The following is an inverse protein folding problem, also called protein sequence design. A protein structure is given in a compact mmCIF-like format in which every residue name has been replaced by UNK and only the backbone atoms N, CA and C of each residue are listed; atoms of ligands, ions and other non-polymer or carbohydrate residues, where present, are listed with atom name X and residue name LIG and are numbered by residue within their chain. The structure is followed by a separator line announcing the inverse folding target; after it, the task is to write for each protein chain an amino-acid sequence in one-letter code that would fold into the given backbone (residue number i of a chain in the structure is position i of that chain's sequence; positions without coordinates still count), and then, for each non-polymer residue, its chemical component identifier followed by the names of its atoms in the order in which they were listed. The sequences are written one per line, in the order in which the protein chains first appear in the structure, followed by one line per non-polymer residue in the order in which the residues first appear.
data_IF_372514647275
#
_entry.id   IF_372514647275
#
_cell.length_a   1.000
_cell.length_b   1.000
_cell.length_c   1.000
_cell.angle_alpha   90.00
_cell.angle_beta   90.00
_cell.angle_gamma   90.00
#
_symmetry.space_group_name_H-M   'P 1'
#
loop_
_entity.id
_entity.type
_entity.pdbx_description
1 polymer ?
#
# COMPACT_ATOMS: atom_id res chain seq x y z
N UNK A 1 26.24 -27.51 48.08
CA UNK A 1 25.70 -26.21 47.71
C UNK A 1 25.39 -26.06 45.94
N UNK A 2 24.23 -26.57 45.86
CA UNK A 2 24.24 -26.23 44.03
C UNK A 2 23.99 -24.93 43.64
N UNK A 3 24.74 -24.28 42.95
CA UNK A 3 24.39 -22.73 42.77
C UNK A 3 22.71 -22.99 41.54
N UNK A 4 21.81 -22.66 42.14
CA UNK A 4 20.47 -22.10 41.18
C UNK A 4 21.04 -21.56 40.08
N UNK A 5 21.02 -21.39 38.64
CA UNK A 5 21.08 -20.16 37.85
C UNK A 5 20.23 -19.13 38.24
N UNK A 6 20.56 -17.80 37.76
CA UNK A 6 19.98 -16.58 37.84
C UNK A 6 19.08 -16.34 36.64
N UNK A 7 17.96 -16.57 37.28
CA UNK A 7 16.45 -16.42 36.49
C UNK A 7 16.70 -14.79 36.04
N UNK A 8 18.16 -13.85 36.00
CA UNK A 8 17.93 -12.89 35.16
C UNK A 8 18.11 -12.45 33.96
N UNK A 9 18.63 -13.74 33.48
CA UNK A 9 19.15 -13.93 32.02
C UNK A 9 18.45 -14.94 30.84
N UNK A 10 17.22 -14.62 31.32
CA UNK A 10 15.57 -15.26 30.38
C UNK A 10 15.16 -14.49 30.17
N UNK A 11 15.25 -13.16 29.56
CA UNK A 11 14.22 -12.30 28.98
C UNK A 11 14.91 -12.56 28.00
N UNK A 12 14.37 -13.43 27.05
CA UNK A 12 14.22 -13.10 25.17
C UNK A 12 13.68 -11.83 25.06
N UNK A 13 14.17 -11.29 25.07
CA UNK A 13 13.58 -9.78 24.04
C UNK A 13 12.93 -11.19 22.93
N UNK A 14 11.77 -11.04 23.17
CA UNK A 14 10.69 -11.41 21.68
C UNK A 14 10.75 -10.04 21.23
N UNK A 15 11.30 -9.57 20.37
CA UNK A 15 11.68 -8.62 19.24
C UNK A 15 10.47 -8.76 18.93
N UNK A 16 9.51 -7.62 18.66
CA UNK A 16 7.74 -7.26 18.68
C UNK A 16 7.87 -8.15 16.93
N UNK A 17 7.52 -9.46 17.27
CA UNK A 17 7.00 -10.16 16.21
C UNK A 17 5.97 -9.22 14.83
N UNK A 18 5.56 -8.13 14.88
CA UNK A 18 4.56 -7.65 14.89
C UNK A 18 4.62 -7.31 13.06
N UNK A 19 3.90 -7.44 12.43
CA UNK A 19 4.48 -6.72 11.01
C UNK A 19 4.33 -5.31 11.03
N UNK A 20 5.96 -5.18 10.54
CA UNK A 20 5.74 -3.97 10.16
C UNK A 20 5.62 -3.32 8.98
N UNK A 21 4.03 -3.33 9.06
CA UNK A 21 3.69 -3.14 7.33
C UNK A 21 3.73 -1.64 6.94
N UNK A 22 4.54 -1.78 6.43
CA UNK A 22 4.79 -0.15 5.34
C UNK A 22 4.11 0.83 4.21
N UNK A 23 4.03 1.12 3.82
CA UNK A 23 2.78 1.73 2.55
C UNK A 23 3.36 0.82 1.31
N UNK A 24 2.16 0.65 0.32
CA UNK A 24 2.96 0.46 -0.55
C UNK A 24 3.30 1.31 -1.54
N UNK A 25 3.74 1.33 -2.91
CA UNK A 25 4.01 2.44 -3.81
C UNK A 25 4.43 1.35 -5.25
N UNK A 26 3.58 1.30 -6.05
CA UNK A 26 3.24 0.82 -7.70
C UNK A 26 3.39 1.89 -8.72
N UNK A 27 4.26 1.76 -9.71
CA UNK A 27 4.02 2.57 -10.86
C UNK A 27 4.23 2.20 -11.93
N UNK A 28 3.88 3.02 -13.19
CA UNK A 28 3.80 1.90 -14.98
C UNK A 28 4.03 3.53 -15.58
N UNK A 29 5.07 3.27 -16.63
CA UNK A 29 5.39 3.86 -17.56
C UNK A 29 5.18 3.28 -18.83
N UNK A 30 5.16 3.86 -19.75
CA UNK A 30 4.73 3.78 -21.69
C UNK A 30 3.90 2.79 -21.61
N UNK A 31 2.75 3.01 -20.89
CA UNK A 31 1.62 1.80 -21.42
C UNK A 31 0.45 2.36 -21.37
N UNK A 32 -0.95 1.84 -22.78
CA UNK A 32 -1.79 2.20 -22.47
C UNK A 32 -2.77 1.41 -21.41
N UNK A 33 -2.09 0.79 -20.77
CA UNK A 33 -2.61 0.61 -19.51
C UNK A 33 -2.22 0.42 -18.53
N UNK A 34 -1.41 1.32 -18.19
CA UNK A 34 -0.67 2.04 -16.91
C UNK A 34 -1.77 1.98 -15.74
N UNK A 35 -3.06 2.71 -15.49
CA UNK A 35 -3.87 2.52 -14.92
C UNK A 35 -4.43 1.49 -14.11
N UNK A 36 -4.35 0.42 -15.32
CA UNK A 36 -4.69 -1.42 -14.70
C UNK A 36 -3.74 -2.19 -14.09
N UNK A 37 -2.65 -2.06 -14.86
CA UNK A 37 -1.90 -2.44 -14.09
C UNK A 37 -0.88 -2.41 -12.73
N UNK A 38 -1.38 -0.40 -12.81
CA UNK A 38 -1.32 -0.03 -11.34
C UNK A 38 -1.98 -0.69 -10.67
N UNK A 39 -3.20 -0.58 -10.62
CA UNK A 39 -4.34 -1.18 -10.19
C UNK A 39 -3.97 -3.19 -9.88
N UNK A 40 -3.49 -3.42 -9.99
CA UNK A 40 -2.92 -5.00 -9.90
C UNK A 40 -1.97 -4.68 -9.01
N UNK A 41 -1.15 -4.13 -9.57
CA UNK A 41 0.48 -3.81 -8.73
C UNK A 41 -0.08 -3.99 -7.32
N UNK A 42 -0.75 -2.89 -6.86
CA UNK A 42 -1.22 -2.24 -5.29
C UNK A 42 -2.21 -3.60 -4.99
N UNK A 43 -3.21 -4.31 -5.70
CA UNK A 43 -3.74 -5.33 -5.20
C UNK A 43 -2.94 -6.30 -4.82
N UNK A 44 -1.82 -6.57 -5.20
CA UNK A 44 -0.77 -7.76 -4.87
C UNK A 44 -0.28 -7.07 -3.39
N UNK A 45 -0.22 -5.88 -3.43
CA UNK A 45 0.62 -5.39 -2.53
C UNK A 45 -0.26 -4.77 -1.40
N UNK A 46 -1.74 -5.54 -1.04
CA UNK A 46 -2.48 -5.03 -0.69
C UNK A 46 -2.46 -5.25 0.94
N UNK A 47 -1.27 -6.50 1.37
CA UNK A 47 -1.36 -6.71 2.95
C UNK A 47 -0.05 -5.27 3.75
N UNK A 48 0.36 -4.57 2.97
CA UNK A 48 0.88 -3.47 3.05
C UNK A 48 0.02 -2.16 3.30
N UNK A 49 -1.18 -1.93 3.44
CA UNK A 49 -1.85 -0.97 4.05
C UNK A 49 -3.24 -1.36 3.24
N UNK A 50 -4.36 -1.06 4.03
CA UNK A 50 -5.53 -1.79 4.11
C UNK A 50 -6.32 -0.60 4.41
N UNK A 51 -5.93 0.50 4.84
CA UNK A 51 -6.94 1.63 4.98
C UNK A 51 -7.41 2.46 4.08
N UNK A 52 -6.44 2.80 2.82
CA UNK A 52 -6.87 3.81 1.92
C UNK A 52 -5.95 3.44 0.85
N UNK A 53 -6.31 3.49 -0.56
CA UNK A 53 -5.64 3.27 -2.11
C UNK A 53 -6.04 4.54 -2.53
N UNK A 54 -5.09 4.58 -3.49
CA UNK A 54 -5.23 6.24 -4.32
C UNK A 54 -3.66 5.60 -5.85
N UNK A 55 -4.41 6.24 -6.97
CA UNK A 55 -3.98 6.15 -8.34
C UNK A 55 -4.03 7.24 -8.94
N UNK A 56 -2.78 8.16 -9.45
CA UNK A 56 -2.89 9.02 -10.01
C UNK A 56 -2.57 9.22 -11.56
N UNK A 57 -2.64 8.84 -12.85
CA UNK A 57 -2.48 8.77 -13.62
C UNK A 57 -1.98 9.91 -14.60
N UNK A 58 -1.65 9.67 -15.82
CA UNK A 58 -1.17 10.76 -17.16
C UNK A 58 -0.76 10.27 -18.18
N UNK A 59 -1.47 11.63 -19.22
CA UNK A 59 -1.49 11.35 -20.89
C UNK A 59 0.04 12.14 -20.72
N UNK A 60 0.97 12.67 -19.96
CA UNK A 60 1.46 13.69 -20.22
C UNK A 60 1.36 15.20 -20.49
N UNK A 61 -0.11 15.57 -20.61
CA UNK A 61 -0.75 17.04 -20.34
C UNK A 61 -1.47 17.23 -19.27
N UNK A 62 -2.08 15.77 -18.65
CA UNK A 62 -2.94 16.02 -17.55
C UNK A 62 -2.56 14.88 -16.89
N UNK A 63 -3.38 15.35 -15.12
CA UNK A 63 -3.18 14.29 -13.99
C UNK A 63 -4.54 13.96 -14.19
N UNK A 64 -5.13 12.75 -14.12
CA UNK A 64 -6.21 11.79 -13.64
C UNK A 64 -6.16 11.42 -12.31
N UNK A 65 -6.84 11.84 -11.23
CA UNK A 65 -6.68 10.87 -10.07
C UNK A 65 -8.29 10.55 -8.99
N UNK A 66 -8.02 9.22 -8.37
CA UNK A 66 -9.04 8.94 -7.60
C UNK A 66 -8.15 8.07 -6.79
N UNK A 67 -8.95 8.23 -5.50
CA UNK A 67 -8.38 7.84 -4.29
C UNK A 67 -9.88 7.41 -3.20
N UNK A 68 -9.57 6.40 -2.48
CA UNK A 68 -11.07 6.23 -1.30
C UNK A 68 -10.22 5.45 -0.28
N UNK A 69 -10.64 5.05 0.56
CA UNK A 69 -10.74 4.59 1.95
C UNK A 69 -11.12 3.13 1.57
N UNK A 70 -10.13 2.45 2.48
CA UNK A 70 -10.55 0.70 2.23
C UNK A 70 -9.31 0.08 1.47
N UNK A 71 -10.29 -1.41 0.89
CA UNK A 71 -9.42 -2.07 0.21
C UNK A 71 -9.55 -1.97 -1.36
N UNK A 72 -7.72 -1.73 -2.20
CA UNK A 72 -8.01 -1.30 -3.44
C UNK A 72 -9.10 -2.07 -4.20
N UNK A 73 -9.61 -3.25 -4.10
CA UNK A 73 -10.46 -3.87 -5.15
C UNK A 73 -12.17 -3.49 -4.68
N UNK A 74 -12.10 -2.57 -3.57
CA UNK A 74 -13.59 -1.41 -3.47
C UNK A 74 -13.79 -0.50 -3.60
N UNK A 75 -11.85 -0.19 -4.02
CA UNK A 75 -11.89 1.72 -4.58
C UNK A 75 -11.66 1.66 -5.96
N UNK A 76 -11.71 0.71 -6.46
CA UNK A 76 -11.08 0.70 -8.05
C UNK A 76 -12.24 -0.10 -8.44
N UNK A 77 -13.48 0.53 -8.84
CA UNK A 77 -14.16 0.08 -10.21
C UNK A 77 -13.32 0.16 -11.29
N UNK A 78 -14.21 -0.96 -12.50
CA UNK A 78 -14.24 -0.83 -13.78
C UNK A 78 -14.01 0.58 -14.36
N UNK A 79 -15.35 1.55 -13.88
CA UNK A 79 -15.94 2.72 -14.47
C UNK A 79 -14.57 3.58 -13.69
N UNK A 80 -13.87 3.70 -12.64
CA UNK A 80 -13.09 4.28 -11.96
C UNK A 80 -11.76 4.26 -12.64
N UNK A 81 -11.38 3.38 -12.60
CA UNK A 81 -9.99 3.04 -13.26
C UNK A 81 -10.33 3.50 -15.22
N UNK A 82 -11.36 3.26 -15.95
CA UNK A 82 -11.91 4.15 -17.40
C UNK A 82 -11.18 5.68 -17.37
N UNK A 83 -11.43 6.25 -15.88
CA UNK A 83 -11.44 7.59 -15.29
C UNK A 83 -10.15 8.25 -15.35
N UNK A 84 -9.42 6.99 -15.50
CA UNK A 84 -7.34 7.20 -14.87
C UNK A 84 -7.17 6.86 -16.57
N UNK A 85 -6.73 8.15 -17.09
CA UNK A 85 -6.25 8.04 -18.40
C UNK A 85 -5.11 8.28 -18.44
N UNK A 86 -4.60 7.75 -19.53
CA UNK A 86 -3.04 8.15 -20.35
C UNK A 86 -2.21 6.89 -20.22
N UNK A 87 -0.85 7.02 -20.14
CA UNK A 87 0.50 6.24 -20.30
C UNK A 87 1.34 5.84 -19.49
N UNK A 88 1.19 6.94 -18.32
CA UNK A 88 1.57 6.78 -16.84
C UNK A 88 0.75 6.70 -15.76
N UNK A 89 1.51 6.13 -14.55
CA UNK A 89 0.31 5.94 -13.61
C UNK A 89 1.36 5.41 -12.06
N UNK A 90 1.01 6.62 -11.37
CA UNK A 90 1.41 5.69 -9.64
C UNK A 90 0.71 5.96 -8.64
N UNK A 91 0.63 4.50 -7.79
CA UNK A 91 -0.74 4.75 -6.93
C UNK A 91 0.09 4.18 -5.55
N UNK A 92 -0.53 3.98 -4.57
CA UNK A 92 -0.28 3.85 -3.54
C UNK A 92 -1.33 3.21 -2.19
N UNK A 93 -0.80 2.31 -1.43
CA UNK A 93 -1.80 1.51 -0.19
C UNK A 93 -1.33 2.46 0.77
N UNK A 94 -2.03 2.89 1.60
CA UNK A 94 -1.75 3.67 3.13
C UNK A 94 -2.03 2.46 3.91
N UNK A 95 -1.17 2.71 4.69
CA UNK A 95 -1.30 2.12 6.30
C UNK A 95 -1.39 2.45 7.07
N UNK A 96 -1.98 2.42 8.18
CA UNK A 96 -2.27 3.52 9.29
C UNK A 96 -0.72 4.00 10.13
N UNK A 97 -0.34 5.42 9.67
CA UNK A 97 0.43 6.01 11.22
C UNK A 97 -0.06 6.67 11.78
N UNK A 98 0.19 7.39 12.36
CA UNK A 98 -0.21 8.51 13.11
C UNK A 98 -0.51 9.80 12.70
N UNK A 99 -1.63 10.07 12.67
CA UNK A 99 -1.65 11.14 11.53
C UNK A 99 -3.31 11.54 11.54
N UNK A 100 -3.83 11.91 10.22
CA UNK A 100 -4.99 12.34 9.81
C UNK A 100 -5.36 11.44 8.49
N UNK A 101 -6.45 11.09 8.43
CA UNK A 101 -7.02 10.30 7.13
C UNK A 101 -7.77 11.69 6.03
N UNK A 102 -7.21 11.51 4.61
CA UNK A 102 -7.86 12.53 3.89
C UNK A 102 -9.75 12.76 3.33
#
# INVERSE_FOLDING_TARGET
MSRIPDKSRIRRQAQDDKPKEECAIFGIFNSSEASNFTYLGLYSMQHRGQESSGIVSSDGEHLYRYAGMGLVAHIFTETKLKELQGNAAIGHNRYSTTGASF
#
